data_IF_746620575933
#
_entry.id   IF_746620575933
#
_cell.length_a   1.000
_cell.length_b   1.000
_cell.length_c   1.000
_cell.angle_alpha   90.00
_cell.angle_beta   90.00
_cell.angle_gamma   90.00
#
_symmetry.space_group_name_H-M   'P 1'
#
loop_
_entity.id
_entity.type
_entity.pdbx_description
1 polymer ?
#
# COMPACT_ATOMS: atom_id res chain seq x y z
N UNK A 1 18.01 18.00 -6.60
CA UNK A 1 16.47 17.99 -7.29
C UNK A 1 15.70 18.02 -6.16
N UNK A 2 15.36 16.97 -5.43
CA UNK A 2 13.93 17.03 -4.29
C UNK A 2 14.67 17.69 -3.21
N UNK A 3 15.99 18.05 -2.54
CA UNK A 3 16.56 18.77 -1.56
C UNK A 3 16.31 20.39 -1.98
N UNK A 4 16.76 20.77 -3.21
CA UNK A 4 16.44 22.07 -3.55
C UNK A 4 15.18 22.53 -3.64
N UNK A 5 13.93 21.84 -4.39
CA UNK A 5 12.56 22.26 -4.64
C UNK A 5 11.70 22.03 -2.69
N UNK A 6 11.93 21.48 -2.44
CA UNK A 6 11.59 21.29 -0.57
C UNK A 6 12.22 21.61 0.23
N UNK A 7 13.55 22.32 0.28
CA UNK A 7 13.93 22.56 1.61
C UNK A 7 13.87 23.97 2.17
N UNK A 8 13.41 23.58 3.20
CA UNK A 8 12.97 25.19 3.89
C UNK A 8 13.74 26.23 4.12
N UNK A 9 15.21 25.88 3.44
CA UNK A 9 16.01 26.74 3.28
C UNK A 9 15.90 27.84 2.54
N UNK A 10 15.18 27.45 1.33
CA UNK A 10 15.29 28.36 -0.01
C UNK A 10 14.75 29.20 0.25
N UNK A 11 14.53 29.74 -1.10
CA UNK A 11 13.77 31.31 -1.46
C UNK A 11 12.40 30.44 -1.82
N UNK A 12 11.48 31.62 -1.36
CA UNK A 12 10.28 31.40 -1.77
C UNK A 12 10.27 31.08 -3.08
N UNK A 13 10.75 31.73 -4.33
CA UNK A 13 10.31 31.42 -5.74
C UNK A 13 10.68 30.23 -6.18
N UNK A 14 11.93 29.71 -5.35
CA UNK A 14 12.30 28.22 -5.57
C UNK A 14 11.80 27.43 -4.76
N UNK A 15 10.86 27.28 -4.61
CA UNK A 15 9.76 26.23 -3.04
C UNK A 15 8.32 25.97 -4.25
N UNK A 16 8.58 24.18 -4.63
CA UNK A 16 6.89 24.10 -5.07
C UNK A 16 6.36 23.36 -3.50
N UNK A 17 5.61 24.31 -3.16
CA UNK A 17 4.72 23.96 -1.83
C UNK A 17 4.04 22.66 -1.96
N UNK A 18 3.34 22.82 -3.30
CA UNK A 18 2.23 21.75 -3.77
C UNK A 18 2.50 20.56 -4.42
N UNK A 19 3.27 20.40 -4.00
CA UNK A 19 3.36 18.99 -4.73
C UNK A 19 4.28 17.76 -3.59
N UNK A 20 3.56 16.76 -3.19
CA UNK A 20 4.16 15.61 -3.09
C UNK A 20 5.34 14.76 -3.40
N UNK A 21 6.45 14.35 -2.90
CA UNK A 21 7.58 13.45 -3.72
C UNK A 21 7.34 12.89 -3.31
N UNK A 22 7.82 11.61 -3.66
CA UNK A 22 8.24 10.28 -3.54
C UNK A 22 9.75 9.64 -4.21
N UNK A 23 10.01 8.89 -3.47
CA UNK A 23 11.50 8.22 -4.34
C UNK A 23 11.39 7.09 -4.55
N UNK A 24 11.87 6.35 -5.39
CA UNK A 24 11.96 5.37 -5.69
C UNK A 24 13.11 4.22 -5.56
N UNK A 25 13.29 3.25 -4.51
CA UNK A 25 14.47 2.79 -4.29
C UNK A 25 14.43 1.39 -4.46
N UNK A 26 15.65 1.02 -5.12
CA UNK A 26 15.48 -0.54 -5.70
C UNK A 26 16.53 -0.88 -4.42
N UNK A 27 16.68 -2.51 -4.60
CA UNK A 27 17.49 -3.55 -3.68
C UNK A 27 18.34 -3.21 -3.66
N UNK A 28 19.47 -3.01 -5.10
CA UNK A 28 20.78 -2.49 -5.42
C UNK A 28 20.87 -1.54 -4.92
N UNK A 29 20.39 -0.52 -4.41
CA UNK A 29 20.60 0.70 -3.78
C UNK A 29 20.56 0.60 -2.16
N UNK A 30 19.95 -0.18 -1.46
CA UNK A 30 19.80 -0.71 0.16
C UNK A 30 21.43 -1.80 0.10
N UNK A 31 21.95 -2.52 -0.92
CA UNK A 31 22.82 -3.27 -0.61
C UNK A 31 24.04 -2.32 -0.83
N UNK A 32 24.61 -1.49 -1.48
CA UNK A 32 25.32 -0.36 -1.99
C UNK A 32 25.11 0.63 -0.37
N UNK A 33 24.34 1.08 0.06
CA UNK A 33 23.72 1.78 1.39
C UNK A 33 24.79 0.56 2.42
N UNK A 34 24.52 -0.61 2.63
CA UNK A 34 24.92 -1.18 3.81
C UNK A 34 26.17 -1.08 3.51
N UNK A 35 26.97 -1.66 2.09
CA UNK A 35 28.12 -2.17 1.65
C UNK A 35 29.05 -0.53 2.44
N UNK A 36 28.41 0.62 1.90
CA UNK A 36 29.21 1.90 2.12
C UNK A 36 29.80 2.19 0.96
N UNK A 37 29.05 1.60 -0.67
CA UNK A 37 29.70 2.21 -1.80
C UNK A 37 29.29 3.11 -1.92
N UNK A 38 29.89 3.76 -3.60
CA UNK A 38 28.86 4.64 -4.19
C UNK A 38 28.10 4.34 -4.96
N UNK A 39 26.53 4.77 -5.61
CA UNK A 39 26.01 5.03 -6.54
C UNK A 39 25.91 5.80 -7.49
N UNK A 40 26.15 5.04 -8.51
CA UNK A 40 26.16 5.90 -9.69
C UNK A 40 25.04 6.65 -10.33
N UNK A 41 24.64 7.63 -10.84
CA UNK A 41 23.46 8.77 -10.84
C UNK A 41 23.51 8.89 -12.36
N UNK A 42 22.59 8.39 -13.31
CA UNK A 42 22.83 8.34 -15.05
C UNK A 42 22.13 9.01 -15.16
N UNK A 43 21.72 9.46 -16.56
CA UNK A 43 21.24 9.93 -17.57
C UNK A 43 20.46 8.81 -18.18
N UNK A 44 18.76 9.01 -17.84
CA UNK A 44 18.05 7.66 -18.52
C UNK A 44 18.24 7.69 -20.25
N UNK A 45 18.94 9.11 -20.61
CA UNK A 45 19.61 9.09 -21.92
C UNK A 45 20.54 8.63 -22.68
N UNK A 46 21.50 8.47 -21.64
CA UNK A 46 22.87 7.68 -21.74
C UNK A 46 22.81 6.30 -21.71
N UNK A 47 21.80 5.85 -21.00
CA UNK A 47 21.46 4.32 -20.71
C UNK A 47 20.07 3.80 -20.85
N UNK A 48 19.97 3.07 -22.41
CA UNK A 48 19.29 2.76 -22.73
C UNK A 48 18.67 1.50 -22.08
N UNK A 49 17.00 1.55 -21.73
CA UNK A 49 16.64 0.22 -21.39
C UNK A 49 16.84 0.28 -19.55
N UNK A 50 17.55 0.75 -18.66
CA UNK A 50 17.21 1.23 -17.16
C UNK A 50 16.40 1.77 -16.97
N UNK A 51 16.19 2.90 -17.47
CA UNK A 51 14.58 3.32 -16.53
C UNK A 51 13.37 2.27 -16.90
N UNK A 52 13.17 1.91 -17.81
CA UNK A 52 12.14 0.52 -18.03
C UNK A 52 12.41 -0.56 -17.61
N UNK A 53 13.64 -0.65 -17.28
CA UNK A 53 13.77 -2.04 -16.25
C UNK A 53 13.83 -2.08 -14.31
N UNK A 54 13.56 -0.30 -14.34
CA UNK A 54 13.64 -0.30 -12.84
C UNK A 54 12.44 -1.05 -12.14
N UNK A 55 12.94 -1.36 -11.43
CA UNK A 55 12.25 -2.19 -10.12
C UNK A 55 11.69 -3.81 -10.98
N UNK A 56 12.85 -4.23 -11.87
CA UNK A 56 12.92 -5.64 -12.30
C UNK A 56 14.18 -5.79 -11.98
N UNK A 57 14.15 -7.19 -12.06
CA UNK A 57 16.28 -8.01 -11.86
C UNK A 57 16.58 -7.79 -12.63
N UNK A 58 16.33 -7.39 -14.06
CA UNK A 58 17.39 -7.49 -15.02
C UNK A 58 17.49 -5.19 -14.89
N UNK A 59 17.30 -5.00 -14.01
CA UNK A 59 17.87 -3.45 -13.73
C UNK A 59 19.13 -3.82 -13.12
N UNK A 60 19.34 -4.47 -12.53
CA UNK A 60 20.33 -4.47 -11.39
C UNK A 60 21.71 -4.93 -12.50
N UNK A 61 21.13 -5.59 -13.58
CA UNK A 61 22.30 -6.40 -14.02
C UNK A 61 22.42 -5.09 -15.27
N UNK A 62 22.06 -4.55 -16.08
CA UNK A 62 22.11 -2.89 -16.58
C UNK A 62 22.88 -1.91 -16.11
N UNK A 63 22.15 -1.73 -15.12
CA UNK A 63 22.83 -0.70 -14.09
C UNK A 63 24.88 -1.10 -13.75
N UNK A 64 25.01 -2.38 -13.16
CA UNK A 64 26.33 -2.73 -13.49
C UNK A 64 26.93 -2.78 -14.63
N UNK A 65 26.64 -3.02 -15.65
CA UNK A 65 26.92 -3.03 -16.95
C UNK A 65 26.96 -1.75 -17.28
N UNK A 66 26.46 -0.92 -16.86
CA UNK A 66 26.54 0.80 -17.44
C UNK A 66 27.59 1.60 -16.67
N UNK A 67 28.14 0.78 -15.38
CA UNK A 67 28.58 0.77 -14.25
C UNK A 67 30.73 0.86 -15.03
N UNK A 68 30.31 -0.15 -15.79
CA UNK A 68 31.81 -0.66 -15.99
C UNK A 68 32.18 -0.21 -17.14
N UNK A 69 30.72 0.42 -18.24
CA UNK A 69 31.16 1.03 -18.94
C UNK A 69 32.11 2.48 -18.73
N UNK A 70 33.05 2.61 -19.15
CA UNK A 70 33.60 4.30 -18.88
C UNK A 70 33.09 5.07 -19.36
N UNK A 71 32.94 4.95 -20.91
CA UNK A 71 32.36 6.02 -21.83
C UNK A 71 30.84 6.37 -21.18
N UNK A 72 30.18 5.72 -20.71
CA UNK A 72 28.94 6.48 -20.07
C UNK A 72 28.66 7.70 -18.76
N UNK A 73 28.52 8.94 -18.97
CA UNK A 73 28.55 9.81 -17.96
C UNK A 73 27.71 9.67 -17.18
N UNK A 74 28.49 9.88 -15.98
CA UNK A 74 27.88 10.03 -14.66
C UNK A 74 28.24 10.61 -13.32
N UNK A 75 26.91 10.82 -12.28
CA UNK A 75 28.06 11.53 -11.33
C UNK A 75 27.81 10.49 -10.28
N UNK A 76 28.29 10.30 -9.24
CA UNK A 76 28.66 9.32 -8.23
C UNK A 76 28.20 10.15 -6.32
N UNK A 77 27.53 9.56 -5.98
CA UNK A 77 27.45 9.73 -4.35
C UNK A 77 27.29 8.14 -3.43
N UNK A 78 27.95 8.92 -2.59
CA UNK A 78 28.30 8.33 -1.15
C UNK A 78 26.67 7.22 -0.71
N UNK A 79 26.51 6.06 -0.94
CA UNK A 79 25.06 5.49 -0.95
C UNK A 79 24.27 6.32 1.02
N UNK A 80 25.63 6.38 1.81
CA UNK A 80 24.89 6.77 2.83
C UNK A 80 24.71 7.89 3.01
N UNK A 81 25.52 8.75 2.31
CA UNK A 81 25.18 10.39 2.11
C UNK A 81 24.20 10.26 1.56
N UNK A 82 23.95 9.93 0.17
CA UNK A 82 22.63 10.10 -0.33
C UNK A 82 21.04 9.85 1.22
N UNK A 83 21.56 8.49 1.70
CA UNK A 83 20.11 8.16 2.38
C UNK A 83 20.37 9.30 3.56
N UNK A 84 20.75 9.87 3.80
CA UNK A 84 20.93 10.85 5.06
C UNK A 84 20.52 12.08 4.89
N UNK A 85 21.03 12.59 3.52
CA UNK A 85 20.48 13.61 2.97
C UNK A 85 18.90 13.65 2.38
N UNK A 86 18.34 12.69 2.23
CA UNK A 86 16.83 12.06 2.00
C UNK A 86 16.25 11.85 3.68
N UNK A 87 16.74 11.50 4.89
CA UNK A 87 16.21 11.32 5.74
C UNK A 87 15.90 12.89 6.81
N UNK A 88 16.89 13.30 6.06
CA UNK A 88 17.17 14.94 6.69
C UNK A 88 15.93 15.75 6.36
N UNK A 89 15.72 15.85 5.27
CA UNK A 89 14.77 16.22 3.69
C UNK A 89 13.38 15.82 4.59
N UNK A 90 13.35 14.71 4.53
CA UNK A 90 11.59 14.06 5.10
C UNK A 90 11.75 14.86 6.81
N UNK A 91 12.53 14.88 7.31
CA UNK A 91 12.35 14.96 8.80
C UNK A 91 11.86 16.20 9.14
N UNK A 92 13.06 17.78 8.46
CA UNK A 92 12.68 18.26 7.60
C UNK A 92 11.15 19.18 7.31
N UNK A 93 10.61 18.50 6.27
CA UNK A 93 9.65 18.70 5.33
C UNK A 93 8.59 18.16 5.98
N UNK A 94 8.28 16.54 6.30
CA UNK A 94 7.61 15.94 6.36
C UNK A 94 6.32 14.89 5.36
N UNK A 95 7.93 14.97 4.40
CA UNK A 95 6.66 15.14 2.75
C UNK A 95 7.56 13.95 2.13
N UNK A 96 8.69 13.95 2.28
CA UNK A 96 9.50 12.57 1.17
C UNK A 96 9.11 11.38 1.70
N UNK A 97 8.42 10.60 0.64
CA UNK A 97 7.73 9.00 0.65
C UNK A 97 9.15 8.43 -0.29
N UNK A 98 9.21 7.01 0.68
CA UNK A 98 10.00 6.18 0.15
C UNK A 98 9.56 4.94 -0.21
N UNK A 99 9.68 4.61 -1.66
CA UNK A 99 8.78 3.49 -2.17
C UNK A 99 9.97 2.48 -2.39
N UNK A 100 9.79 1.16 -2.05
CA UNK A 100 10.31 0.03 -2.57
C UNK A 100 10.20 -0.28 -3.73
N UNK A 101 10.53 -0.89 -4.80
CA UNK A 101 9.31 -0.40 -5.82
C UNK A 101 9.80 -2.39 -6.36
N UNK A 102 11.33 -2.41 -6.15
CA UNK A 102 11.02 -3.94 -6.60
C UNK A 102 10.70 -4.82 -5.26
N UNK A 103 10.29 -4.43 -3.83
CA UNK A 103 8.93 -5.06 -3.33
C UNK A 103 7.41 -4.92 -3.95
N UNK A 104 7.30 -4.00 -4.02
CA UNK A 104 6.02 -3.35 -5.10
C UNK A 104 5.79 -3.92 -6.26
N UNK A 105 7.09 -4.46 -6.88
CA UNK A 105 6.97 -5.63 -8.42
C UNK A 105 6.40 -7.14 -7.93
N UNK A 106 7.26 -7.40 -7.10
CA UNK A 106 7.53 -8.73 -6.31
C UNK A 106 5.92 -9.29 -5.83
N UNK A 107 5.83 -8.43 -4.97
CA UNK A 107 4.70 -8.53 -4.18
C UNK A 107 3.11 -8.55 -4.38
N UNK A 108 3.19 -7.81 -5.73
CA UNK A 108 1.76 -6.67 -5.70
C UNK A 108 1.15 -8.11 -7.11
N UNK A 109 -0.58 -7.49 -6.69
CA UNK A 109 -0.83 -9.04 -7.50
C UNK A 109 -1.00 -8.97 -8.70
N UNK A 110 -0.28 -8.18 -9.39
CA UNK A 110 0.00 -7.84 -10.64
C UNK A 110 1.05 -8.67 -11.77
N UNK A 111 0.67 -9.39 -12.78
CA UNK A 111 1.85 -9.63 -13.81
C UNK A 111 2.24 -8.30 -14.30
N UNK A 112 1.61 -7.33 -14.64
CA UNK A 112 1.96 -5.77 -15.11
C UNK A 112 2.75 -5.02 -13.95
N UNK A 113 3.56 -4.53 -14.63
CA UNK A 113 5.11 -3.64 -13.89
C UNK A 113 4.00 -2.32 -13.14
N UNK A 114 4.26 -2.17 -12.09
CA UNK A 114 4.02 -0.98 -10.85
C UNK A 114 5.29 -0.03 -11.46
N UNK A 115 4.95 1.05 -12.02
CA UNK A 115 5.90 1.95 -11.87
C UNK A 115 5.75 3.21 -10.57
N UNK A 116 4.64 3.30 -10.47
CA UNK A 116 4.16 4.51 -9.34
C UNK A 116 3.01 3.81 -8.05
N UNK A 117 2.98 5.16 -7.27
CA UNK A 117 1.82 4.51 -6.10
C UNK A 117 1.01 6.25 -6.00
N UNK A 118 0.06 5.60 -5.54
CA UNK A 118 -0.61 7.03 -5.34
C UNK A 118 -0.08 7.65 -3.82
N UNK A 119 -0.23 9.10 -3.33
CA UNK A 119 0.47 10.01 -2.91
C UNK A 119 0.27 9.07 -1.14
N UNK A 120 -0.19 8.34 -0.52
CA UNK A 120 0.36 7.98 0.56
C UNK A 120 1.13 6.62 0.48
N UNK A 121 1.17 6.15 -0.76
CA UNK A 121 1.94 4.77 -1.26
C UNK A 121 1.29 3.43 -0.84
N UNK A 122 -0.07 3.18 -0.31
CA UNK A 122 -0.23 2.19 -0.06
C UNK A 122 -1.35 1.58 -1.28
N UNK A 123 -1.34 2.19 -2.28
CA UNK A 123 -1.47 1.53 -3.41
C UNK A 123 -0.67 1.19 -4.52
N UNK A 124 -0.33 -0.05 -5.51
CA UNK A 124 0.62 -0.21 -6.02
C UNK A 124 -0.13 -0.81 -7.20
N UNK A 125 -0.63 -0.55 -8.01
CA UNK A 125 -1.05 -0.53 -9.57
C UNK A 125 -0.54 -0.21 -10.71
N UNK A 126 -0.60 -0.80 -11.75
CA UNK A 126 -0.15 -0.80 -13.07
C UNK A 126 -0.83 0.89 -13.68
N UNK A 127 0.34 1.37 -14.23
CA UNK A 127 -0.44 2.54 -15.19
C UNK A 127 0.57 2.69 -16.74
N UNK A 128 -0.24 2.82 -17.48
CA UNK A 128 0.19 3.44 -18.69
C UNK A 128 -0.10 4.83 -19.01
N UNK A 129 1.04 5.36 -20.01
CA UNK A 129 1.11 6.66 -20.20
C UNK A 129 0.20 7.35 -21.16
N UNK A 130 -0.48 8.83 -20.73
CA UNK A 130 -1.29 9.35 -21.57
C UNK A 130 -0.82 9.85 -22.30
N UNK A 131 -0.70 10.56 -24.02
CA UNK A 131 -0.27 11.76 -24.79
C UNK A 131 -0.67 12.53 -24.21
N UNK A 132 -2.33 13.25 -23.80
CA UNK A 132 -3.00 13.86 -23.18
C UNK A 132 -4.47 13.04 -22.83
N UNK A 133 -5.49 14.27 -21.86
CA UNK A 133 -6.20 13.94 -21.00
C UNK A 133 -7.17 13.21 -21.71
N UNK A 134 -7.60 13.37 -23.22
CA UNK A 134 -9.08 12.66 -23.96
C UNK A 134 -7.93 11.74 -24.47
N UNK A 135 -7.05 11.29 -24.65
CA UNK A 135 -6.49 10.13 -24.90
C UNK A 135 -7.41 8.43 -24.58
N UNK A 136 -7.66 7.77 -25.88
CA UNK A 136 -7.98 6.85 -25.28
C UNK A 136 -7.74 5.26 -24.84
N UNK A 137 -5.90 5.79 -25.27
CA UNK A 137 -4.26 4.79 -24.75
C UNK A 137 -4.53 4.85 -23.48
N UNK A 138 -3.49 4.32 -22.92
CA UNK A 138 -3.12 4.54 -21.22
C UNK A 138 -3.87 3.72 -20.59
N UNK A 139 -3.01 4.06 -19.02
CA UNK A 139 -3.90 4.18 -18.13
C UNK A 139 -3.75 4.36 -17.01
N UNK A 140 -5.04 5.25 -16.34
CA UNK A 140 -4.82 6.09 -15.15
C UNK A 140 -5.43 4.96 -13.87
N UNK A 141 -4.69 4.36 -13.14
CA UNK A 141 -4.94 4.03 -12.07
C UNK A 141 -6.15 4.43 -10.78
N UNK A 142 -7.16 4.02 -10.82
CA UNK A 142 -8.10 4.56 -9.48
C UNK A 142 -8.08 3.71 -9.29
N UNK A 143 -8.13 3.70 -6.91
CA UNK A 143 -8.58 2.70 -6.18
C UNK A 143 -10.00 3.37 -5.50
N UNK A 144 -10.67 2.34 -5.35
CA UNK A 144 -11.84 2.65 -4.50
C UNK A 144 -11.41 2.00 -2.89
N UNK A 145 -11.56 3.02 -2.13
CA UNK A 145 -11.36 2.46 -0.63
C UNK A 145 -12.49 2.42 0.40
N UNK A 146 -12.49 1.60 0.97
CA UNK A 146 -13.20 1.15 2.33
C UNK A 146 -12.95 1.15 3.72
N UNK A 147 -12.83 0.77 4.67
CA UNK A 147 -12.35 0.42 5.95
C UNK A 147 -13.42 -0.29 6.72
N UNK A 148 -12.60 -1.43 7.40
CA UNK A 148 -13.90 -1.85 8.56
C UNK A 148 -13.50 -1.74 9.61
N UNK A 149 -14.01 -1.44 10.60
CA UNK A 149 -13.73 -1.06 12.00
C UNK A 149 -13.46 -2.15 12.63
N UNK A 150 -12.22 -2.92 12.76
CA UNK A 150 -12.27 -4.16 13.57
C UNK A 150 -11.98 -3.64 14.86
N UNK A 151 -11.94 -2.31 15.47
CA UNK A 151 -12.83 -2.17 16.99
C UNK A 151 -13.57 -2.84 17.51
N UNK A 152 -14.66 -2.57 16.54
CA UNK A 152 -16.29 -3.03 16.90
C UNK A 152 -16.36 -4.65 16.67
N UNK A 153 -15.69 -5.01 15.82
CA UNK A 153 -16.14 -6.68 15.77
C UNK A 153 -15.55 -7.59 17.04
N UNK A 154 -16.25 -8.21 17.54
CA UNK A 154 -16.63 -8.95 18.55
C UNK A 154 -16.05 -10.77 18.31
N UNK A 155 -15.59 -11.07 17.30
CA UNK A 155 -15.07 -12.50 16.65
C UNK A 155 -14.85 -12.47 15.50
N UNK A 156 -13.70 -12.82 14.92
CA UNK A 156 -13.14 -12.90 13.48
C UNK A 156 -14.09 -13.55 12.62
N UNK A 157 -15.26 -14.28 12.79
CA UNK A 157 -16.31 -15.04 11.74
C UNK A 157 -17.26 -13.56 11.03
N UNK A 158 -17.52 -13.07 11.88
CA UNK A 158 -18.23 -11.45 11.65
C UNK A 158 -17.37 -10.58 10.29
N UNK A 159 -16.23 -11.46 10.18
CA UNK A 159 -15.70 -10.31 9.02
C UNK A 159 -15.74 -10.92 7.30
N UNK A 160 -16.59 -12.00 7.57
CA UNK A 160 -17.11 -13.03 5.87
C UNK A 160 -18.44 -11.89 6.09
N UNK A 161 -19.23 -11.51 6.54
CA UNK A 161 -20.25 -10.32 6.14
C UNK A 161 -19.60 -9.11 5.96
N UNK A 162 -19.27 -8.69 6.54
CA UNK A 162 -18.56 -7.52 6.33
C UNK A 162 -17.48 -7.50 5.09
N UNK A 163 -16.80 -8.11 4.99
CA UNK A 163 -15.67 -8.25 3.90
C UNK A 163 -16.65 -8.02 2.42
N UNK A 164 -17.19 -8.54 2.57
CA UNK A 164 -18.51 -9.13 1.73
C UNK A 164 -19.42 -8.15 1.43
N UNK A 165 -20.16 -7.41 2.08
CA UNK A 165 -20.63 -5.87 2.60
C UNK A 165 -19.61 -5.10 1.55
N UNK A 166 -18.36 -4.83 2.42
CA UNK A 166 -17.49 -3.76 1.33
C UNK A 166 -17.07 -3.90 0.01
N UNK A 167 -17.03 -5.40 -0.06
CA UNK A 167 -16.43 -5.41 -1.97
C UNK A 167 -17.66 -5.50 -2.43
N UNK A 168 -19.18 -5.49 -1.77
CA UNK A 168 -20.39 -5.71 -2.92
C UNK A 168 -20.69 -3.92 -2.95
N UNK A 169 -20.28 -3.21 -1.92
CA UNK A 169 -20.85 -2.17 -2.03
C UNK A 169 -19.77 -1.36 -3.03
N UNK A 170 -18.11 -1.38 -2.51
CA UNK A 170 -17.54 -0.59 -3.60
C UNK A 170 -17.49 -1.11 -5.11
N UNK A 171 -17.98 -2.42 -5.35
CA UNK A 171 -18.16 -2.62 -6.67
C UNK A 171 -19.41 -2.28 -7.36
N UNK A 172 -20.53 -1.40 -6.95
CA UNK A 172 -22.02 -0.88 -7.46
C UNK A 172 -20.89 0.15 -7.67
N UNK A 173 -20.32 0.91 -6.85
CA UNK A 173 -19.67 2.40 -6.82
C UNK A 173 -18.63 2.33 -8.03
N UNK A 174 -17.84 2.00 -8.60
CA UNK A 174 -17.42 1.77 -9.85
C UNK A 174 -18.29 1.64 -10.97
N UNK A 175 -19.31 1.19 -10.96
CA UNK A 175 -20.48 1.40 -12.29
C UNK A 175 -21.19 2.67 -12.01
N UNK A 176 -21.26 3.34 -11.08
CA UNK A 176 -22.19 4.48 -10.21
C UNK A 176 -21.48 4.95 -10.70
N UNK A 177 -20.28 5.53 -10.55
CA UNK A 177 -19.49 6.67 -11.22
C UNK A 177 -18.95 7.40 -12.25
N UNK A 178 -19.01 8.48 -12.44
CA UNK A 178 -18.63 9.73 -13.43
C UNK A 178 -17.14 9.33 -13.26
N UNK A 179 -16.76 9.45 -14.63
CA UNK A 179 -15.39 9.24 -15.21
C UNK A 179 -14.99 10.12 -15.66
N UNK A 180 -14.04 11.63 -15.54
CA UNK A 180 -14.37 12.70 -16.34
C UNK A 180 -12.96 12.22 -17.46
N UNK A 181 -12.22 11.52 -17.16
CA UNK A 181 -10.65 11.14 -17.96
C UNK A 181 -11.16 9.83 -18.05
N UNK A 182 -10.69 9.19 -19.60
CA UNK A 182 -11.27 8.13 -20.21
C UNK A 182 -10.26 7.07 -19.63
N UNK A 183 -9.14 7.51 -19.50
CA UNK A 183 -7.95 6.94 -19.24
C UNK A 183 -8.03 5.88 -17.88
N UNK A 184 -8.61 6.83 -17.04
CA UNK A 184 -9.24 6.24 -15.48
C UNK A 184 -10.72 5.82 -15.36
N UNK A 185 -11.62 5.42 -16.57
CA UNK A 185 -12.53 4.78 -16.91
C UNK A 185 -11.92 3.76 -17.11
N UNK A 186 -11.40 3.39 -17.91
CA UNK A 186 -11.37 2.03 -18.97
C UNK A 186 -9.97 1.29 -17.74
N UNK A 187 -9.27 1.91 -17.21
CA UNK A 187 -8.82 0.92 -15.89
C UNK A 187 -9.19 0.74 -15.09
N UNK A 188 -10.42 1.14 -14.56
CA UNK A 188 -11.10 1.03 -13.38
C UNK A 188 -12.26 0.01 -13.79
N UNK A 189 -12.73 -0.05 -14.99
CA UNK A 189 -13.59 -0.82 -15.41
C UNK A 189 -13.03 -1.98 -16.03
N UNK A 190 -11.85 -2.06 -16.45
CA UNK A 190 -11.24 -3.10 -16.32
C UNK A 190 -10.68 -4.07 -15.78
N UNK A 191 -9.82 -3.24 -14.75
CA UNK A 191 -9.38 -3.87 -13.59
C UNK A 191 -10.39 -3.96 -12.34
N UNK A 192 -10.90 -3.48 -12.18
CA UNK A 192 -12.20 -3.08 -10.67
C UNK A 192 -11.36 -3.08 -9.97
N UNK A 193 -10.38 -2.34 -9.56
CA UNK A 193 -9.61 -2.63 -8.33
C UNK A 193 -9.81 -2.06 -7.24
N UNK A 194 -9.89 -2.70 -6.09
CA UNK A 194 -10.33 -2.44 -4.45
C UNK A 194 -9.32 -2.11 -3.46
N UNK A 195 -9.61 -1.29 -2.53
CA UNK A 195 -8.53 -0.75 -1.81
C UNK A 195 -9.28 -1.03 -0.27
N UNK A 196 -9.17 -2.24 0.44
CA UNK A 196 -10.04 -2.49 1.62
C UNK A 196 -9.15 -2.40 2.38
N UNK A 197 -9.19 -1.81 3.65
CA UNK A 197 -8.34 -2.18 5.02
C UNK A 197 -9.21 -2.10 6.02
N UNK A 198 -8.67 -1.99 6.80
CA UNK A 198 -9.25 -1.14 8.60
C UNK A 198 -8.46 -0.55 9.62
N UNK A 199 -9.17 -0.04 10.14
CA UNK A 199 -9.48 0.94 10.94
C UNK A 199 -9.57 0.28 12.65
N UNK A 200 -8.90 1.12 13.77
CA UNK A 200 -9.06 0.99 15.27
C UNK A 200 -8.36 -0.63 15.64
N UNK A 201 -7.35 -0.91 14.60
CA UNK A 201 -5.83 -1.66 15.44
C UNK A 201 -5.88 -1.84 16.92
N UNK A 202 -5.91 -0.66 17.19
CA UNK A 202 -5.15 -0.24 18.25
C UNK A 202 -6.31 -0.28 19.36
N UNK A 203 -7.61 -0.51 19.08
CA UNK A 203 -8.70 -0.61 20.24
C UNK A 203 -9.02 -2.06 19.84
N UNK A 204 -8.93 -2.82 19.24
CA UNK A 204 -8.97 -4.41 18.97
C UNK A 204 -8.33 -4.55 19.72
N UNK A 205 -6.70 -4.53 19.43
CA UNK A 205 -5.23 -5.38 20.69
C UNK A 205 -6.17 -4.65 21.98
N UNK A 206 -6.53 -3.43 22.39
CA UNK A 206 -6.39 -2.89 23.59
C UNK A 206 -7.68 -3.75 24.72
N UNK A 207 -9.18 -3.90 23.81
CA UNK A 207 -10.28 -4.63 23.86
C UNK A 207 -9.27 -6.47 24.45
N UNK A 208 -8.42 -6.77 23.94
CA UNK A 208 -8.08 -8.39 24.00
C UNK A 208 -6.87 -7.98 25.01
N UNK A 209 -6.66 -7.20 25.69
CA UNK A 209 -5.92 -6.84 26.96
C UNK A 209 -4.26 -6.73 26.42
N UNK A 210 -4.05 -6.62 24.93
CA UNK A 210 -2.90 -6.54 24.75
C UNK A 210 -2.10 -5.53 23.95
N UNK A 211 -0.91 -5.28 23.85
CA UNK A 211 0.24 -4.07 23.54
C UNK A 211 0.92 -4.98 22.32
N UNK A 212 1.00 -3.37 21.49
CA UNK A 212 1.64 -3.94 19.85
C UNK A 212 2.62 -4.41 20.04
N UNK A 213 3.33 -4.63 21.05
CA UNK A 213 4.79 -5.32 21.55
C UNK A 213 4.40 -6.99 22.20
N UNK A 214 3.45 -7.22 22.64
CA UNK A 214 2.90 -8.19 23.25
C UNK A 214 3.20 -9.30 21.95
N UNK A 215 3.68 -10.96 22.31
CA UNK A 215 3.53 -12.08 21.99
C UNK A 215 1.76 -11.80 21.08
N UNK A 216 1.32 -11.70 22.28
CA UNK A 216 -0.02 -12.12 21.73
C UNK A 216 -0.49 -11.25 20.91
N UNK A 217 -0.54 -9.93 20.78
CA UNK A 217 -1.12 -9.03 20.23
C UNK A 217 -0.38 -9.57 18.42
N UNK A 218 0.57 -9.81 18.47
CA UNK A 218 1.47 -10.18 17.14
C UNK A 218 0.55 -11.56 16.36
N UNK A 219 -0.27 -12.86 17.43
CA UNK A 219 -0.73 -13.81 17.12
C UNK A 219 -2.27 -13.20 16.62
N UNK A 220 -3.27 -11.97 17.65
CA UNK A 220 -4.61 -11.62 17.45
C UNK A 220 -4.10 -11.14 15.99
N UNK A 221 -3.26 -10.42 15.62
CA UNK A 221 -3.04 -9.56 13.99
C UNK A 221 -2.79 -10.37 12.93
N UNK A 222 -2.09 -11.41 13.35
CA UNK A 222 -1.96 -12.83 11.88
C UNK A 222 -3.17 -13.11 12.08
N UNK A 223 -3.76 -13.48 12.89
CA UNK A 223 -5.16 -14.29 12.70
C UNK A 223 -6.38 -13.23 12.19
N UNK A 224 -5.95 -12.39 12.62
CA UNK A 224 -7.04 -11.15 11.97
C UNK A 224 -6.59 -10.51 10.62
N UNK A 225 -5.98 -10.66 10.18
CA UNK A 225 -4.91 -10.46 8.76
C UNK A 225 -5.59 -11.61 8.01
N UNK A 226 -5.39 -12.72 8.15
CA UNK A 226 -5.17 -13.92 7.49
C UNK A 226 -7.14 -13.80 7.07
N UNK A 227 -7.59 -14.05 8.22
CA UNK A 227 -9.48 -13.95 8.23
C UNK A 227 -9.90 -12.55 6.96
N UNK A 228 -9.27 -11.68 7.57
CA UNK A 228 -9.54 -10.54 7.05
C UNK A 228 -9.32 -10.34 5.11
N UNK A 229 -7.97 -11.22 4.88
CA UNK A 229 -7.45 -11.61 3.46
C UNK A 229 -8.20 -12.39 2.59
N UNK A 230 -8.34 -13.46 3.20
CA UNK A 230 -8.99 -14.48 2.87
C UNK A 230 -10.63 -14.31 2.67
N UNK A 231 -11.43 -14.08 3.44
CA UNK A 231 -12.41 -13.32 3.34
C UNK A 231 -13.01 -12.05 2.18
N UNK A 232 -12.35 -11.24 1.71
CA UNK A 232 -11.93 -10.34 0.88
C UNK A 232 -11.93 -10.88 -0.52
N UNK A 233 -10.74 -12.27 -0.42
CA UNK A 233 -10.76 -13.24 -1.66
C UNK A 233 -12.09 -14.05 -2.29
N UNK A 234 -12.57 -14.44 -1.17
CA UNK A 234 -13.53 -15.40 -1.03
C UNK A 234 -14.98 -14.48 -1.70
N UNK A 235 -15.10 -13.26 -0.92
CA UNK A 235 -16.63 -12.32 -1.55
C UNK A 235 -16.03 -12.06 -3.17
N UNK A 236 -14.59 -11.50 -3.35
CA UNK A 236 -14.57 -11.55 -4.70
C UNK A 236 -14.40 -12.51 -5.89
N UNK A 237 -14.74 -13.80 -5.26
CA UNK A 237 -14.48 -14.90 -6.22
C UNK A 237 -15.91 -15.32 -5.65
N UNK A 238 -16.91 -15.24 -5.20
CA UNK A 238 -18.16 -15.35 -5.34
C UNK A 238 -18.88 -14.19 -6.25
N UNK A 239 -18.44 -13.21 -6.53
CA UNK A 239 -18.98 -12.00 -7.40
C UNK A 239 -18.83 -12.02 -8.27
N UNK A 240 -17.30 -13.13 -8.73
CA UNK A 240 -16.97 -13.32 -10.14
C UNK A 240 -18.08 -14.62 -10.75
N UNK A 241 -18.61 -15.70 -9.30
CA UNK A 241 -18.79 -16.93 -9.78
C UNK A 241 -20.68 -15.81 -10.26
N UNK A 242 -21.11 -14.73 -9.76
CA UNK A 242 -22.05 -14.22 -10.03
C UNK A 242 -22.40 -13.26 -11.19
N UNK A 243 -21.13 -12.47 -11.63
CA UNK A 243 -21.07 -11.31 -12.81
C UNK A 243 -20.05 -11.67 -13.53
N UNK A 244 -19.10 -12.82 -13.74
CA UNK A 244 -17.91 -12.84 -14.09
C UNK A 244 -16.85 -12.35 -13.47
N UNK A 245 -15.60 -12.75 -14.32
CA UNK A 245 -14.32 -12.07 -13.84
C UNK A 245 -14.15 -10.99 -14.40
N UNK A 246 -13.13 -10.11 -13.78
CA UNK A 246 -12.90 -8.29 -14.07
C UNK A 246 -12.15 -8.90 -15.82
N UNK A 247 -12.04 -7.90 -16.71
CA UNK A 247 -11.25 -8.09 -17.54
C UNK A 247 -10.05 -8.25 -17.66
N UNK A 248 -9.30 -7.31 -16.88
CA UNK A 248 -8.05 -7.69 -15.90
C UNK A 248 -7.66 -8.72 -15.27
N UNK A 249 -8.50 -9.94 -15.09
CA UNK A 249 -8.17 -11.16 -14.52
C UNK A 249 -6.71 -11.62 -14.39
N UNK A 250 -6.85 -11.81 -16.04
CA UNK A 250 -5.71 -12.74 -16.61
C UNK A 250 -4.04 -11.86 -16.65
N UNK A 251 -4.42 -10.82 -16.16
CA UNK A 251 -3.19 -10.02 -15.68
C UNK A 251 -2.69 -10.03 -14.45
N UNK A 252 -3.41 -10.58 -13.57
CA UNK A 252 -3.20 -10.80 -12.24
C UNK A 252 -2.39 -12.04 -11.80
N UNK A 253 -1.41 -12.40 -10.78
CA UNK A 253 -0.64 -13.53 -10.46
C UNK A 253 -1.44 -14.42 -10.02
N UNK A 254 -3.15 -13.97 -9.32
CA UNK A 254 -4.14 -14.88 -9.52
C UNK A 254 -4.68 -15.72 -10.06
N UNK A 255 -4.41 -15.55 -12.01
CA UNK A 255 -4.66 -16.17 -12.61
C UNK A 255 -4.03 -17.70 -12.56
N UNK A 256 -2.70 -17.16 -11.99
CA UNK A 256 -1.54 -18.20 -12.22
C UNK A 256 -1.82 -19.42 -10.89
N UNK A 257 -2.79 -18.67 -9.63
CA UNK A 257 -3.43 -19.43 -8.37
C UNK A 257 -2.35 -18.90 -7.85
N UNK A 258 -1.24 -17.99 -8.09
CA UNK A 258 -0.81 -17.25 -6.85
C UNK A 258 -1.35 -15.98 -5.42
N UNK A 259 -1.39 -16.68 -4.33
CA UNK A 259 -2.14 -15.62 -3.71
C UNK A 259 -1.29 -14.89 -2.89
N UNK A 260 -1.84 -14.01 -1.60
CA UNK A 260 -0.91 -12.96 -0.85
C UNK A 260 -0.42 -14.19 0.08
N UNK A 261 -0.56 -15.42 0.42
CA UNK A 261 -0.32 -16.35 1.27
C UNK A 261 1.11 -16.86 0.64
N UNK A 262 1.42 -17.22 -0.74
CA UNK A 262 2.49 -17.35 -1.31
C UNK A 262 3.69 -16.33 -0.89
N UNK A 263 3.14 -15.35 -1.07
CA UNK A 263 4.84 -14.00 -1.13
C UNK A 263 4.87 -13.25 0.40
N UNK A 264 4.36 -13.85 1.28
CA UNK A 264 5.15 -13.02 2.65
C UNK A 264 5.87 -13.77 3.17
N UNK A 265 6.87 -13.24 4.13
CA UNK A 265 7.93 -13.94 4.62
C UNK A 265 7.34 -15.14 5.79
N UNK A 266 7.41 -16.28 5.58
CA UNK A 266 6.91 -17.47 6.45
C UNK A 266 7.77 -17.32 7.62
N UNK A 267 8.65 -16.84 8.33
CA UNK A 267 9.14 -16.30 9.34
C UNK A 267 8.56 -15.65 10.02
N UNK A 268 7.94 -14.93 9.49
CA UNK A 268 6.45 -14.34 10.64
C UNK A 268 5.63 -15.56 11.23
N UNK A 269 5.17 -16.69 10.62
CA UNK A 269 4.89 -17.47 11.14
C UNK A 269 5.30 -17.88 12.48
N UNK A 270 7.25 -18.45 12.67
CA UNK A 270 7.64 -19.16 13.56
C UNK A 270 7.47 -17.66 14.78
N UNK A 271 7.57 -16.62 14.38
CA UNK A 271 7.32 -15.47 15.47
C UNK A 271 6.41 -15.35 15.45
N UNK A 272 5.03 -15.96 15.58
CA UNK A 272 4.08 -15.38 15.94
C UNK A 272 3.30 -17.40 16.96
N UNK A 273 4.19 -18.26 16.25
CA UNK A 273 4.06 -19.41 16.86
C UNK A 273 2.37 -20.12 16.18
N UNK A 274 2.50 -19.66 14.89
CA UNK A 274 0.92 -19.84 14.64
C UNK A 274 1.13 -20.29 12.77
N UNK A 275 -0.17 -21.02 12.51
CA UNK A 275 -0.37 -21.17 11.08
C UNK A 275 -1.58 -20.90 10.83
N UNK A 276 -1.86 -20.95 9.56
CA UNK A 276 -2.97 -20.33 8.65
C UNK A 276 -4.03 -21.33 9.16
N UNK A 277 -4.79 -20.59 9.28
CA UNK A 277 -6.44 -21.34 9.93
C UNK A 277 -7.59 -21.52 8.39
N UNK A 278 -7.51 -20.59 7.73
CA UNK A 278 -8.60 -21.06 6.36
C UNK A 278 -8.12 -22.04 5.52
N UNK A 279 -8.96 -22.58 4.61
CA UNK A 279 -8.92 -23.45 4.08
C UNK A 279 -8.19 -22.69 2.03
N UNK A 280 -7.08 -22.41 2.28
CA UNK A 280 -6.76 -21.40 1.19
C UNK A 280 -6.72 -22.08 -0.10
N UNK A 281 -6.27 -23.53 -0.12
CA UNK A 281 -6.14 -24.46 -1.41
C UNK A 281 -7.54 -24.78 -1.87
N UNK A 282 -9.01 -24.91 -1.38
CA UNK A 282 -10.00 -24.66 -2.17
C UNK A 282 -10.12 -23.50 -2.76
N UNK A 283 -9.73 -22.48 -2.17
CA UNK A 283 -10.02 -20.91 -2.26
C UNK A 283 -9.61 -20.51 -3.62
N UNK A 284 -8.04 -21.03 -3.54
CA UNK A 284 -7.20 -20.99 -4.74
C UNK A 284 -7.99 -22.15 -5.91
N UNK A 285 -8.53 -23.04 -5.83
CA UNK A 285 -9.03 -24.08 -6.37
C UNK A 285 -9.87 -22.89 -7.52
N UNK A 286 -11.22 -22.67 -6.52
CA UNK A 286 -12.56 -21.89 -6.92
C UNK A 286 -11.99 -20.46 -7.94
N UNK A 287 -10.99 -19.82 -7.09
CA UNK A 287 -9.66 -18.49 -7.81
C UNK A 287 -9.73 -18.96 -9.31
N UNK A 288 -9.29 -20.22 -9.52
CA UNK A 288 -8.24 -20.84 -10.93
C UNK A 288 -9.77 -21.35 -11.80
N UNK A 289 -10.69 -21.52 -11.35
CA UNK A 289 -11.84 -21.87 -11.73
C UNK A 289 -12.97 -20.79 -12.33
N UNK A 290 -13.21 -19.54 -11.08
CA UNK A 290 -14.30 -18.86 -11.79
C UNK A 290 -13.47 -17.09 -11.65
N UNK A 291 -12.28 -17.26 -11.04
CA UNK A 291 -11.60 -15.88 -11.47
C UNK A 291 -12.10 -15.18 -10.51
N UNK A 292 -11.86 -13.97 -9.62
CA UNK A 292 -11.96 -12.42 -8.94
C UNK A 292 -12.60 -11.54 -9.66
N UNK A 293 -13.48 -11.21 -8.85
CA UNK A 293 -14.29 -9.96 -9.69
C UNK A 293 -13.24 -8.88 -9.72
N UNK A 294 -12.02 -8.72 -9.17
CA UNK A 294 -11.57 -7.50 -8.28
C UNK A 294 -10.07 -8.26 -8.59
N UNK A 295 -8.98 -6.90 -9.16
CA UNK A 295 -8.03 -7.34 -9.67
C UNK A 295 -7.00 -7.19 -8.41
N UNK A 296 -7.06 -6.34 -7.73
CA UNK A 296 -6.75 -6.43 -6.57
C UNK A 296 -8.02 -6.32 -5.25
N UNK A 297 -7.85 -6.22 -3.94
CA UNK A 297 -8.83 -6.12 -2.86
C UNK A 297 -8.38 -5.26 -1.61
N UNK A 298 -7.14 -5.24 -1.42
CA UNK A 298 -6.59 -4.68 -0.01
C UNK A 298 -6.09 -3.62 0.23
N UNK A 299 -5.98 -3.07 1.00
CA UNK A 299 -4.78 -1.68 1.39
C UNK A 299 -4.77 -0.86 2.33
N UNK A 300 -3.73 -0.87 2.94
CA UNK A 300 -3.98 -0.16 4.23
C UNK A 300 -3.37 0.95 4.72
N UNK A 301 -4.72 2.06 4.11
CA UNK A 301 -4.61 3.38 4.11
C UNK A 301 -4.91 3.96 5.01
N UNK A 302 -4.06 5.24 5.37
CA UNK A 302 -4.26 6.49 5.99
C UNK A 302 -5.85 6.75 6.28
N UNK A 303 -6.71 6.37 7.07
CA UNK A 303 -8.28 6.41 7.09
C UNK A 303 -8.96 7.79 8.28
N UNK A 304 -7.52 8.85 7.77
CA UNK A 304 -8.02 10.04 8.52
C UNK A 304 -9.68 10.29 9.06
N UNK A 305 -10.14 11.10 8.01
CA UNK A 305 -11.88 11.47 8.04
C UNK A 305 -12.05 9.96 8.61
N UNK A 306 -12.42 8.84 7.56
CA UNK A 306 -13.18 7.62 7.88
C UNK A 306 -13.09 7.21 9.47
N UNK A 307 -11.71 7.21 9.92
CA UNK A 307 -11.54 6.91 11.35
C UNK A 307 -12.31 7.87 12.45
N UNK A 308 -12.13 8.71 11.99
CA UNK A 308 -12.92 10.28 12.97
C UNK A 308 -14.47 10.20 13.24
N UNK A 309 -15.26 9.77 12.20
CA UNK A 309 -16.56 9.31 11.55
C UNK A 309 -16.89 8.38 12.49
N UNK A 310 -16.32 7.01 12.39
CA UNK A 310 -16.29 5.95 12.81
C UNK A 310 -15.67 5.72 14.18
N UNK A 311 -15.22 6.73 14.85
CA UNK A 311 -14.95 7.13 16.33
C UNK A 311 -14.07 5.71 16.52
N UNK A 312 -13.07 5.51 16.05
CA UNK A 312 -11.62 4.47 15.50
C UNK A 312 -10.54 5.15 15.57
N UNK A 313 -9.48 4.33 16.18
CA UNK A 313 -8.12 4.91 15.93
C UNK A 313 -7.71 4.56 14.56
N UNK A 314 -6.88 5.40 14.40
CA UNK A 314 -6.31 5.71 12.51
C UNK A 314 -5.72 4.42 11.94
N UNK A 315 -6.22 3.30 11.24
CA UNK A 315 -5.49 2.33 10.63
C UNK A 315 -4.83 1.47 11.44
N UNK A 316 -3.88 1.35 11.21
CA UNK A 316 -3.07 0.02 12.02
C UNK A 316 -2.04 1.05 12.55
N UNK A 317 -1.65 2.12 12.70
CA UNK A 317 -1.01 3.06 13.83
C UNK A 317 -1.64 3.31 15.19
N UNK A 318 -0.30 3.05 16.35
CA UNK A 318 -0.44 3.06 17.64
C UNK A 318 -0.66 4.08 17.92
N UNK A 319 -1.94 4.84 18.90
CA UNK A 319 -1.75 5.82 18.97
C UNK A 319 -1.09 6.81 19.89
N UNK A 320 -0.74 8.19 19.36
CA UNK A 320 0.19 9.03 19.88
C UNK A 320 0.41 9.18 21.25
N UNK A 321 -1.47 9.57 21.49
CA UNK A 321 -1.70 10.23 23.06
C UNK A 321 -2.67 9.92 23.19
N UNK A 322 -3.37 10.02 24.88
CA UNK A 322 -4.62 10.17 24.78
C UNK A 322 -5.89 10.85 24.22
N UNK A 323 -5.16 11.87 23.99
CA UNK A 323 -5.88 13.10 23.64
C UNK A 323 -5.12 13.87 22.46
N UNK A 324 -5.53 13.75 20.85
CA UNK A 324 -4.81 13.92 19.56
C UNK A 324 -5.98 15.49 19.47
N UNK A 325 -5.08 16.49 19.13
CA UNK A 325 -5.81 17.75 18.44
C UNK A 325 -4.98 17.33 16.79
N UNK A 326 -6.31 17.30 16.10
CA UNK A 326 -6.14 17.47 14.73
C UNK A 326 -6.61 18.99 14.36
N UNK A 327 -5.79 20.19 13.65
CA UNK A 327 -6.34 21.31 12.74
C UNK A 327 -6.55 20.77 11.59
N UNK A 328 -7.82 21.65 11.33
CA UNK A 328 -8.61 21.25 9.91
C UNK A 328 -8.23 22.97 9.53
N UNK A 329 -8.85 23.16 8.36
CA UNK A 329 -9.56 24.44 7.76
C UNK A 329 -10.60 25.39 8.40
N UNK A 330 -11.60 24.36 8.91
CA UNK A 330 -12.75 24.37 9.86
C UNK A 330 -12.60 24.53 11.45
N UNK A 331 -11.01 24.12 11.66
CA UNK A 331 -11.18 24.63 13.30
C UNK A 331 -10.14 23.48 14.46
N UNK A 332 -9.81 23.23 15.27
CA UNK A 332 -9.60 22.27 15.76
C UNK A 332 -10.32 21.46 15.99
N UNK A 333 -10.18 19.61 15.63
CA UNK A 333 -11.28 18.55 16.50
C UNK A 333 -9.84 17.60 17.76
N UNK A 334 -10.71 17.96 18.86
CA UNK A 334 -10.30 16.67 19.56
C UNK A 334 -10.63 15.53 19.14
N UNK A 335 -9.77 14.34 19.45
CA UNK A 335 -10.30 13.26 18.97
C UNK A 335 -9.40 12.60 20.23
N UNK A 336 -10.24 11.81 20.83
CA UNK A 336 -10.31 10.71 22.11
C UNK A 336 -9.92 9.28 21.99
N UNK A 337 -8.81 9.02 22.39
CA UNK A 337 -8.31 7.59 22.19
C UNK A 337 -9.32 6.70 22.65
N UNK A 338 -9.87 5.90 22.00
CA UNK A 338 -11.32 5.00 22.77
C UNK A 338 -10.64 3.73 23.18
N UNK A 339 -9.10 3.65 23.65
CA UNK A 339 -8.55 2.46 23.97
C UNK A 339 -8.85 2.77 26.05
N UNK A 340 -9.14 4.18 26.32
CA UNK A 340 -9.26 4.97 27.91
C UNK A 340 -10.79 4.65 27.51
N UNK A 341 -11.68 4.43 27.39
CA UNK A 341 -13.02 4.46 27.07
C UNK A 341 -13.56 2.79 27.53
N UNK A 342 -12.87 1.79 27.69
CA UNK A 342 -13.29 0.47 27.93
C UNK A 342 -12.69 0.00 29.26
N UNK A 343 -11.25 0.88 29.61
CA UNK A 343 -11.16 0.20 30.98
C UNK A 343 -11.98 0.74 31.93
N UNK A 344 -12.34 0.13 32.77
CA UNK A 344 -13.48 0.62 34.15
C UNK A 344 -12.08 1.25 34.92
N UNK A 345 -12.41 2.28 35.57
CA UNK A 345 -11.58 3.16 36.35
C UNK A 345 -11.63 1.90 37.66
N UNK A 346 -10.53 1.68 37.61
CA UNK A 346 -10.04 1.25 39.15
C UNK A 346 -10.21 1.93 39.89
N UNK A 347 -11.06 2.10 41.14
CA UNK A 347 -10.46 3.23 42.15
C UNK A 347 -9.00 2.38 42.30
N UNK A 348 -8.37 4.15 42.74
CA UNK A 348 -6.94 3.87 43.07
C UNK A 348 -7.39 3.58 44.42
N UNK A 349 -7.07 2.44 45.21
CA UNK A 349 -6.69 1.86 46.31
C UNK A 349 -5.31 3.16 47.02
#
# INVERSE_FOLDING_TARGET
DIIVLKNNKGTEDNRVRKLDYSIQLSKLFYERFIENKEVSLFSPHDCPGLFESFGTDKFDELYRYYEDDKSVPRATIGGQELILSLLKERAETGRIYLMNIDHCNSHSSFKDKVSMSNLCQEITLPTDPISHIDDGGGEIALCILSAINVGKIRRLTELEGLCDLAVRGLEELIDYQNYPVKAAERSTIARRSLGIGYIGLAHYLAKNGEHYADKGAWKLVHDLTEAFQYNLLKASNNLAKERGACDGFQHTKYSDGILPIDTYKKEVDEIVENTLAYDWDSLRDDIKEFGLRHSTLSAQMPSESSSIVSNATNGIEPPRDYLSVKKSKKGPLKQLSLIHISEPTRPSI
#
